data_IF_875962483786
#
_entry.id   IF_875962483786
#
_cell.length_a   1.000
_cell.length_b   1.000
_cell.length_c   1.000
_cell.angle_alpha   90.00
_cell.angle_beta   90.00
_cell.angle_gamma   90.00
#
_symmetry.space_group_name_H-M   'P 1'
#
loop_
_entity.id
_entity.type
_entity.pdbx_description
1 polymer ?
#
# COMPACT_ATOMS: atom_id res chain seq x y z
N UNK A 1 -17.58 19.90 13.71
CA UNK A 1 -16.45 19.77 12.64
C UNK A 1 -15.05 20.11 13.07
N UNK A 2 -14.48 18.73 13.88
CA UNK A 2 -13.24 18.61 14.14
C UNK A 2 -12.28 19.08 12.95
N UNK A 3 -11.37 20.04 13.51
CA UNK A 3 -9.93 20.93 12.60
C UNK A 3 -9.78 19.08 11.94
N UNK A 4 -9.30 19.52 10.73
CA UNK A 4 -8.45 18.60 9.86
C UNK A 4 -7.50 19.42 10.03
N UNK A 5 -6.28 18.91 10.52
CA UNK A 5 -4.72 19.60 10.22
C UNK A 5 -4.44 19.68 9.31
N UNK A 6 -4.64 21.08 8.65
CA UNK A 6 -4.49 22.00 7.57
C UNK A 6 -2.97 21.63 7.19
N UNK A 7 -2.24 21.96 8.08
CA UNK A 7 -0.85 21.76 7.64
C UNK A 7 -0.31 20.39 8.79
N UNK A 8 0.10 19.28 8.12
CA UNK A 8 0.53 18.27 8.68
C UNK A 8 2.51 18.39 8.68
N UNK A 9 2.93 18.47 10.10
CA UNK A 9 4.13 18.99 10.39
C UNK A 9 4.71 17.45 10.10
N UNK A 10 5.36 17.31 8.60
CA UNK A 10 6.11 16.09 7.92
C UNK A 10 7.59 15.99 8.65
N UNK A 11 8.00 15.20 9.67
CA UNK A 11 9.53 15.41 10.64
C UNK A 11 9.76 14.67 9.73
N UNK A 12 11.27 14.54 9.70
CA UNK A 12 12.30 14.07 8.65
C UNK A 12 12.07 12.39 8.60
N UNK A 13 11.72 11.77 9.65
CA UNK A 13 11.13 10.36 9.40
C UNK A 13 9.94 9.76 8.83
N UNK A 14 9.32 10.73 8.07
CA UNK A 14 7.96 10.39 7.37
C UNK A 14 8.72 10.57 5.90
N UNK A 15 9.66 11.58 6.06
CA UNK A 15 9.64 11.71 4.43
C UNK A 15 10.49 10.04 4.16
N UNK A 16 11.48 10.17 4.86
CA UNK A 16 12.15 8.93 5.11
C UNK A 16 12.02 7.75 4.66
N UNK A 17 10.04 7.61 4.99
CA UNK A 17 8.99 6.57 4.97
C UNK A 17 8.32 6.58 3.93
N UNK A 18 8.00 7.76 3.31
CA UNK A 18 7.59 7.47 2.28
C UNK A 18 8.32 7.85 0.81
N UNK A 19 9.78 7.67 1.13
CA UNK A 19 10.76 7.56 -0.23
C UNK A 19 10.94 6.19 0.10
N UNK A 20 11.14 4.70 0.64
CA UNK A 20 11.28 3.84 1.49
C UNK A 20 9.92 3.08 0.98
N UNK A 21 8.85 3.43 0.50
CA UNK A 21 7.54 2.99 0.37
C UNK A 21 7.53 3.18 -0.96
N UNK A 22 7.91 4.26 -1.40
CA UNK A 22 7.94 4.18 -3.00
C UNK A 22 9.17 3.60 -3.70
N UNK A 23 10.35 3.01 -3.02
CA UNK A 23 11.18 2.15 -3.39
C UNK A 23 10.50 0.92 -3.22
N UNK A 24 9.81 0.58 -2.57
CA UNK A 24 9.15 -0.56 -2.77
C UNK A 24 8.22 -1.25 -3.29
N UNK A 25 7.12 -0.04 -3.80
CA UNK A 25 5.95 -0.09 -4.60
C UNK A 25 6.73 -0.01 -5.65
N UNK A 26 7.64 0.34 -6.11
CA UNK A 26 8.32 0.57 -7.39
C UNK A 26 9.43 -0.84 -7.84
N UNK A 27 10.40 -1.23 -6.70
CA UNK A 27 10.97 -2.73 -6.95
C UNK A 27 10.86 -3.48 -6.70
N UNK A 28 9.68 -3.17 -5.25
CA UNK A 28 9.54 -4.70 -4.53
C UNK A 28 9.00 -6.16 -5.50
N UNK A 29 8.36 -5.98 -6.59
CA UNK A 29 7.91 -7.12 -7.20
C UNK A 29 9.36 -7.92 -7.75
N UNK A 30 10.48 -7.01 -8.29
CA UNK A 30 11.53 -7.80 -8.32
C UNK A 30 12.68 -8.02 -7.42
N UNK A 31 12.24 -7.40 -6.55
CA UNK A 31 13.07 -7.93 -5.18
C UNK A 31 12.17 -9.51 -4.78
N UNK A 32 10.96 -9.38 -4.45
CA UNK A 32 10.56 -10.26 -4.31
C UNK A 32 10.17 -11.85 -5.06
N UNK A 33 10.36 -11.27 -6.76
CA UNK A 33 10.69 -12.40 -7.82
C UNK A 33 11.91 -13.35 -7.46
N UNK A 34 13.25 -12.23 -6.75
CA UNK A 34 14.50 -13.01 -6.22
C UNK A 34 14.16 -13.69 -5.40
N UNK A 35 13.61 -13.75 -4.20
CA UNK A 35 13.67 -14.73 -3.35
C UNK A 35 12.29 -15.52 -3.58
N UNK A 36 11.43 -15.33 -4.51
CA UNK A 36 10.43 -16.67 -4.70
C UNK A 36 10.41 -16.59 -5.97
N UNK A 37 11.39 -17.47 -6.48
CA UNK A 37 11.16 -17.64 -8.34
C UNK A 37 9.99 -18.29 -8.57
N UNK A 38 9.66 -19.24 -8.17
CA UNK A 38 8.53 -19.83 -8.32
C UNK A 38 7.49 -19.50 -8.16
N UNK A 39 7.07 -18.34 -7.54
CA UNK A 39 6.24 -17.46 -7.98
C UNK A 39 6.20 -15.87 -8.84
N UNK A 40 7.14 -15.68 -9.52
CA UNK A 40 8.01 -14.52 -10.68
C UNK A 40 6.82 -14.74 -11.52
N UNK A 41 5.71 -15.57 -11.89
CA UNK A 41 4.76 -15.41 -12.76
C UNK A 41 3.49 -14.98 -12.38
N UNK A 42 3.40 -14.93 -11.29
CA UNK A 42 1.99 -14.61 -10.28
C UNK A 42 1.66 -13.23 -10.39
N UNK A 43 0.35 -12.81 -10.48
CA UNK A 43 -0.20 -11.63 -10.21
C UNK A 43 0.18 -11.01 -8.96
N UNK A 44 -0.04 -11.69 -8.17
CA UNK A 44 -0.17 -11.76 -6.76
C UNK A 44 1.50 -10.90 -6.58
N UNK A 45 2.50 -11.40 -6.91
CA UNK A 45 3.83 -10.57 -7.05
C UNK A 45 4.12 -9.11 -7.37
N UNK A 46 3.74 -9.28 -8.90
CA UNK A 46 3.14 -7.83 -9.04
C UNK A 46 2.49 -6.88 -8.38
N UNK A 47 1.25 -7.43 -7.71
CA UNK A 47 0.26 -6.20 -7.22
C UNK A 47 0.20 -6.24 -5.74
N UNK A 48 1.30 -7.27 -5.12
CA UNK A 48 1.28 -6.90 -3.26
C UNK A 48 2.16 -5.56 -3.24
N UNK A 49 3.27 -5.28 -3.78
CA UNK A 49 3.99 -4.30 -3.27
C UNK A 49 3.44 -3.04 -3.53
N UNK A 50 2.30 -2.67 -4.84
CA UNK A 50 2.01 -1.71 -4.69
C UNK A 50 0.60 -1.09 -3.39
N UNK A 51 -0.10 -2.50 -3.53
CA UNK A 51 -0.91 -2.42 -2.49
C UNK A 51 -0.57 -2.12 -1.04
N UNK A 52 0.51 -3.17 -0.29
CA UNK A 52 1.45 -2.53 0.57
C UNK A 52 1.41 -1.37 0.92
N UNK A 53 1.76 -0.58 0.09
CA UNK A 53 2.29 0.76 -0.32
C UNK A 53 1.12 1.73 -0.23
N UNK A 54 0.33 1.45 -0.41
CA UNK A 54 -0.80 2.18 -0.67
C UNK A 54 -1.74 1.82 0.30
N UNK A 55 -1.53 0.98 1.25
CA UNK A 55 -2.60 0.88 2.76
C UNK A 55 -1.09 1.94 3.56
N UNK A 56 -0.17 1.46 3.30
CA UNK A 56 0.60 2.32 4.41
C UNK A 56 0.91 3.76 4.39
N UNK A 57 0.35 3.97 3.12
CA UNK A 57 0.21 5.73 3.06
C UNK A 57 -1.30 6.10 3.80
N UNK A 58 -1.99 5.14 3.73
CA UNK A 58 -3.65 5.54 4.00
C UNK A 58 -3.48 5.56 5.79
N UNK A 59 -2.77 4.53 5.99
CA UNK A 59 -2.52 4.23 7.98
C UNK A 59 -1.69 5.71 8.06
N UNK A 60 -0.47 6.03 7.88
CA UNK A 60 0.21 7.31 7.73
C UNK A 60 -0.58 8.23 7.71
N UNK A 61 -1.17 8.83 6.51
CA UNK A 61 -2.07 9.82 6.42
C UNK A 61 -3.10 10.01 6.69
N UNK A 62 -4.01 8.42 7.63
CA UNK A 62 -4.97 8.76 8.75
C UNK A 62 -4.63 8.93 10.15
N UNK A 63 -2.90 8.50 10.51
CA UNK A 63 -2.31 8.98 11.44
C UNK A 63 -1.83 10.17 11.84
N UNK A 64 -1.62 10.94 10.80
CA UNK A 64 -1.36 12.23 11.05
C UNK A 64 -2.48 13.44 10.96
N UNK A 65 -3.71 12.44 10.87
CA UNK A 65 -4.80 13.20 10.82
C UNK A 65 -5.06 14.21 9.58
N UNK A 66 -4.61 13.72 8.32
CA UNK A 66 -4.71 14.39 6.86
C UNK A 66 -5.87 14.08 6.15
N UNK A 67 -6.14 12.68 6.17
CA UNK A 67 -7.47 12.07 5.67
C UNK A 67 -8.10 11.73 7.31
N UNK A 68 -9.76 11.42 6.82
CA UNK A 68 -10.56 11.05 7.75
C UNK A 68 -11.07 9.89 7.28
N UNK A 69 -10.45 8.95 7.54
CA UNK A 69 -11.26 7.42 6.60
C UNK A 69 -12.03 6.38 7.78
N UNK A 70 -13.05 6.09 7.81
CA UNK A 70 -13.42 4.98 8.74
C UNK A 70 -12.24 3.98 8.49
N UNK A 71 -11.84 3.38 9.57
CA UNK A 71 -11.56 1.90 9.37
C UNK A 71 -11.34 1.08 8.21
N UNK A 72 -13.22 0.88 8.11
CA UNK A 72 -13.13 -0.31 7.16
C UNK A 72 -13.66 0.31 5.60
N UNK A 73 -13.09 1.48 5.37
CA UNK A 73 -12.72 1.75 3.92
C UNK A 73 -11.12 2.12 4.08
N UNK A 74 -10.21 2.01 4.96
CA UNK A 74 -8.56 1.80 5.18
C UNK A 74 -8.88 -0.09 4.34
N UNK A 75 -9.68 -0.93 5.60
CA UNK A 75 -9.37 -2.59 5.13
C UNK A 75 -10.26 -2.73 3.74
N UNK A 76 -11.50 -2.08 3.17
CA UNK A 76 -11.39 -2.11 2.08
C UNK A 76 -10.73 -1.59 0.39
N UNK A 77 -9.79 -0.81 0.85
CA UNK A 77 -8.79 -0.43 -0.31
C UNK A 77 -7.64 -1.78 -0.75
N UNK A 78 -7.31 -2.70 0.12
CA UNK A 78 -7.17 -3.67 0.28
C UNK A 78 -7.58 -4.82 -0.05
N UNK A 79 -8.90 -5.27 0.50
CA UNK A 79 -9.76 -6.51 0.13
C UNK A 79 -10.33 -6.02 -1.20
N UNK A 80 -10.55 -5.21 -1.81
CA UNK A 80 -11.05 -5.13 -3.10
C UNK A 80 -9.92 -5.48 -4.20
N UNK A 81 -8.66 -4.81 -4.08
CA UNK A 81 -8.08 -5.65 -5.33
C UNK A 81 -7.34 -6.94 -4.95
N UNK A 82 -7.34 -7.21 -3.56
CA UNK A 82 -7.34 -8.52 -3.32
C UNK A 82 -8.13 -9.62 -3.82
N UNK A 83 -9.21 -8.97 -3.62
CA UNK A 83 -10.44 -10.16 -4.26
C UNK A 83 -10.39 -9.97 -5.66
N UNK A 84 -10.01 -9.46 -6.44
CA UNK A 84 -10.30 -8.95 -7.81
C UNK A 84 -8.98 -9.58 -8.40
N UNK A 85 -8.00 -9.31 -7.64
CA UNK A 85 -6.37 -10.49 -7.71
C UNK A 85 -7.13 -11.73 -7.78
N UNK A 86 -7.75 -12.15 -6.56
CA UNK A 86 -7.77 -14.19 -6.43
C UNK A 86 -8.60 -14.26 -7.34
N UNK A 87 -9.87 -13.60 -7.44
CA UNK A 87 -10.96 -14.02 -8.78
C UNK A 87 -9.97 -14.16 -10.39
N UNK A 88 -9.63 -13.40 -10.65
CA UNK A 88 -8.59 -12.56 -11.96
C UNK A 88 -7.46 -14.42 -11.73
N UNK A 89 -6.80 -14.65 -11.39
CA UNK A 89 -6.10 -15.67 -11.11
C UNK A 89 -6.63 -16.72 -11.27
N UNK A 90 -7.97 -16.92 -10.44
CA UNK A 90 -8.59 -18.24 -10.67
C UNK A 90 -9.18 -18.44 -12.34
N UNK A 91 -9.35 -17.95 -13.19
CA UNK A 91 -9.55 -17.62 -14.73
C UNK A 91 -8.40 -17.71 -15.70
N UNK A 92 -7.17 -17.54 -15.16
CA UNK A 92 -6.22 -17.59 -15.50
C UNK A 92 -5.26 -19.42 -15.37
#
# INVERSE_FOLDING_TARGET
MDDLNLQPEFTPAHYVLLLLLLIFASAGSSILAWFLPQAANSLWLSALPPLLGLYSLLILFKGLGIIRLPSAAVYSAIFTPVTVISFYQFFL
#
